data_IF_337193099127
#
_entry.id   IF_337193099127
#
_cell.length_a   1.000
_cell.length_b   1.000
_cell.length_c   1.000
_cell.angle_alpha   90.00
_cell.angle_beta   90.00
_cell.angle_gamma   90.00
#
_symmetry.space_group_name_H-M   'P 1'
#
loop_
_entity.id
_entity.type
_entity.pdbx_description
1 polymer ?
#
# COMPACT_ATOMS: atom_id res chain seq x y z
N UNK A 1 -4.51 -2.68 -6.06
CA UNK A 1 -3.32 -2.29 -7.35
C UNK A 1 -2.11 -2.54 -6.89
N UNK A 2 -1.41 -2.27 -6.00
CA UNK A 2 0.51 -2.92 -5.81
C UNK A 2 0.44 -3.57 -5.68
N UNK A 3 -0.19 -4.71 -4.86
CA UNK A 3 -0.41 -6.17 -4.63
C UNK A 3 -0.56 -7.27 -6.12
N UNK A 4 -1.67 -6.51 -6.65
CA UNK A 4 -1.87 -7.38 -8.14
C UNK A 4 -0.32 -6.72 -8.90
N UNK A 5 -0.06 -5.72 -9.14
CA UNK A 5 1.29 -5.38 -10.01
C UNK A 5 2.14 -6.17 -9.39
N UNK A 6 2.68 -6.09 -8.32
CA UNK A 6 4.31 -6.84 -7.86
C UNK A 6 3.91 -8.38 -8.21
N UNK A 7 2.59 -9.18 -8.19
CA UNK A 7 2.38 -10.11 -8.62
C UNK A 7 2.46 -10.24 -10.16
N UNK A 8 1.81 -9.69 -10.50
CA UNK A 8 2.14 -9.18 -12.07
C UNK A 8 3.30 -9.82 -13.10
N UNK A 9 4.25 -8.69 -11.95
CA UNK A 9 5.58 -9.02 -12.25
C UNK A 9 6.51 -10.18 -11.96
N UNK A 10 5.98 -10.94 -11.38
CA UNK A 10 6.16 -12.23 -10.99
C UNK A 10 7.08 -11.98 -9.26
N UNK A 11 6.85 -10.96 -8.51
CA UNK A 11 6.93 -10.99 -7.49
C UNK A 11 6.25 -12.49 -6.84
N UNK A 12 6.60 -12.35 -5.33
CA UNK A 12 6.24 -13.60 -3.87
C UNK A 12 4.87 -13.22 -3.33
N UNK A 13 4.84 -12.02 -3.61
CA UNK A 13 3.60 -11.57 -2.77
C UNK A 13 4.40 -10.41 -2.03
N UNK A 14 3.55 -9.77 -0.73
CA UNK A 14 3.80 -8.88 0.07
C UNK A 14 2.53 -9.41 1.23
N UNK A 15 3.25 -8.86 2.79
CA UNK A 15 2.30 -8.44 3.44
C UNK A 15 1.50 -7.17 4.00
N UNK A 16 0.29 -7.99 3.78
CA UNK A 16 -0.82 -6.05 3.45
C UNK A 16 -1.16 -5.37 5.22
N UNK A 17 -0.89 -4.52 4.98
CA UNK A 17 -1.29 -3.98 6.63
C UNK A 17 -2.58 -2.68 6.03
N UNK A 18 -3.67 -2.95 6.88
CA UNK A 18 -4.64 -1.92 6.80
C UNK A 18 -5.13 -2.00 8.10
N UNK A 19 -5.96 -1.02 8.27
CA UNK A 19 -7.29 -0.76 9.99
C UNK A 19 -8.00 -1.19 9.34
N UNK A 20 -8.64 -1.24 8.06
CA UNK A 20 -9.70 -1.90 7.90
C UNK A 20 -10.10 -3.03 7.71
N UNK A 21 -11.11 -4.06 8.27
CA UNK A 21 -10.91 -5.36 8.24
C UNK A 21 -11.46 -6.02 6.71
N UNK A 22 -11.89 -5.26 6.56
CA UNK A 22 -13.12 -5.39 4.82
C UNK A 22 -11.32 -5.91 4.13
N UNK A 23 -10.82 -3.95 3.90
CA UNK A 23 -9.71 -4.26 2.97
C UNK A 23 -8.67 -5.46 3.27
N UNK A 24 -8.37 -5.56 4.26
CA UNK A 24 -7.07 -6.83 4.82
C UNK A 24 -7.98 -8.24 3.86
N UNK A 25 -9.12 -8.57 4.73
CA UNK A 25 -10.42 -9.66 3.67
C UNK A 25 -9.20 -9.61 2.01
N UNK A 26 -9.77 -8.73 1.76
CA UNK A 26 -10.05 -8.24 -0.06
C UNK A 26 -8.33 -8.39 -0.71
N UNK A 27 -7.25 -7.95 0.21
CA UNK A 27 -5.89 -8.15 0.04
C UNK A 27 -5.24 -9.77 -0.04
N UNK A 28 -5.92 -10.91 1.06
CA UNK A 28 -5.86 -11.82 1.41
C UNK A 28 -6.83 -12.62 -0.27
N UNK A 29 -7.82 -12.10 -0.60
CA UNK A 29 -8.17 -12.71 -1.94
C UNK A 29 -7.64 -12.21 -3.19
N UNK A 30 -7.09 -11.07 -3.00
CA UNK A 30 -5.70 -10.81 -3.99
C UNK A 30 -4.83 -11.71 -3.95
N UNK A 31 -4.52 -12.49 -3.06
CA UNK A 31 -3.29 -13.08 -2.73
C UNK A 31 -1.89 -12.82 -2.18
N UNK A 32 -2.43 -11.87 -1.10
CA UNK A 32 -1.61 -11.34 -0.18
C UNK A 32 -1.05 -12.23 0.81
N UNK A 33 0.49 -12.84 1.40
CA UNK A 33 0.62 -14.22 1.93
C UNK A 33 0.50 -13.57 3.21
N UNK A 34 -0.14 -12.85 3.96
CA UNK A 34 -0.41 -12.25 5.11
C UNK A 34 -1.25 -11.42 5.12
N UNK A 35 -2.12 -10.80 5.74
CA UNK A 35 -2.17 -9.45 6.51
C UNK A 35 -2.48 -8.92 7.86
N UNK A 36 -2.38 -7.78 8.28
CA UNK A 36 -2.25 -7.31 9.64
C UNK A 36 -2.92 -6.07 10.09
N UNK A 37 -3.46 -5.94 11.12
CA UNK A 37 -4.14 -4.71 11.16
C UNK A 37 -3.22 -3.78 11.77
N UNK A 38 -2.95 -2.89 11.39
CA UNK A 38 -2.35 -1.32 11.26
C UNK A 38 -2.67 -0.74 12.45
N UNK A 39 -3.51 -0.79 12.97
CA UNK A 39 -3.74 -0.32 14.45
C UNK A 39 -3.89 -1.26 15.58
N UNK A 40 -3.47 -2.36 15.50
CA UNK A 40 -3.39 -3.19 16.27
C UNK A 40 -1.71 -2.59 17.29
N UNK A 41 -1.53 -2.46 18.73
CA UNK A 41 -0.29 -1.92 19.42
C UNK A 41 0.96 -2.96 19.07
N UNK A 42 0.92 -4.25 18.68
CA UNK A 42 1.57 -4.61 18.39
C UNK A 42 2.32 -5.36 17.25
N UNK A 43 1.09 -4.48 15.81
CA UNK A 43 1.38 -4.93 14.69
C UNK A 43 3.05 -4.48 14.02
N UNK A 44 3.67 -3.90 14.84
CA UNK A 44 5.32 -3.89 14.06
C UNK A 44 6.02 -5.67 14.41
N UNK A 45 5.54 -6.07 15.78
CA UNK A 45 5.57 -7.20 16.16
C UNK A 45 5.14 -8.11 15.26
N UNK A 46 4.33 -7.95 15.21
CA UNK A 46 2.95 -9.00 13.91
C UNK A 46 4.09 -8.93 12.25
N UNK A 47 4.39 -7.55 12.21
CA UNK A 47 5.14 -7.81 10.86
C UNK A 47 6.55 -7.97 11.06
N UNK A 48 7.15 -8.31 12.02
CA UNK A 48 8.83 -8.68 12.29
C UNK A 48 8.37 -9.89 12.00
N UNK A 49 7.25 -10.58 12.84
CA UNK A 49 7.81 -12.02 12.83
C UNK A 49 7.36 -13.06 11.92
N UNK A 50 5.90 -12.21 10.64
CA UNK A 50 5.84 -12.56 9.63
C UNK A 50 6.74 -12.27 8.52
N UNK A 51 7.78 -11.54 8.79
CA UNK A 51 8.96 -11.63 7.66
C UNK A 51 9.99 -12.16 7.95
N UNK A 52 10.42 -12.76 8.88
CA UNK A 52 11.30 -13.43 9.81
C UNK A 52 12.54 -12.64 10.12
N UNK A 53 12.39 -11.07 10.73
CA UNK A 53 13.42 -9.89 11.22
C UNK A 53 13.00 -8.74 10.48
N UNK A 54 12.29 -8.64 10.00
CA UNK A 54 11.48 -6.83 9.52
C UNK A 54 11.48 -7.23 7.79
N UNK A 55 10.65 -6.21 7.49
CA UNK A 55 10.72 -6.44 5.75
C UNK A 55 12.10 -5.79 5.18
N UNK A 56 12.11 -6.25 4.21
CA UNK A 56 13.43 -6.08 3.51
C UNK A 56 13.07 -4.38 2.55
N UNK A 57 11.82 -3.90 2.02
CA UNK A 57 10.74 -2.88 1.65
C UNK A 57 9.91 -3.07 1.90
N UNK A 58 9.44 -1.61 2.55
CA UNK A 58 8.32 -1.25 2.85
C UNK A 58 7.68 -0.05 1.34
N UNK A 59 6.22 -0.52 0.88
CA UNK A 59 5.84 0.11 0.29
C UNK A 59 4.69 1.36 1.12
N UNK A 60 4.66 2.59 1.39
CA UNK A 60 3.42 3.02 2.43
C UNK A 60 2.56 3.82 0.80
N UNK A 61 1.74 3.66 1.18
CA UNK A 61 0.46 3.92 0.14
C UNK A 61 -0.34 5.26 0.71
N UNK A 62 -0.16 4.60 1.71
CA UNK A 62 -0.98 6.51 3.03
C UNK A 62 -0.31 7.55 2.75
N UNK A 63 1.01 7.61 3.57
CA UNK A 63 1.87 8.29 3.84
C UNK A 63 1.62 9.30 5.16
N UNK A 64 1.23 8.52 5.63
CA UNK A 64 0.74 9.54 7.10
C UNK A 64 1.56 8.80 8.47
N UNK A 65 2.01 10.29 9.16
CA UNK A 65 2.73 9.28 10.29
C UNK A 65 2.83 8.58 10.86
N UNK A 66 1.79 7.96 11.13
CA UNK A 66 1.57 6.52 11.93
C UNK A 66 1.79 5.31 10.79
N UNK A 67 1.81 5.53 9.77
CA UNK A 67 2.12 4.45 8.31
C UNK A 67 3.54 4.23 8.54
N UNK A 68 4.10 5.55 8.40
CA UNK A 68 5.51 5.39 8.16
C UNK A 68 6.72 5.25 9.23
N UNK A 69 5.85 5.55 10.63
CA UNK A 69 6.62 5.17 11.83
C UNK A 69 6.26 3.63 12.05
N UNK A 70 5.20 3.19 11.70
CA UNK A 70 5.13 1.40 11.77
C UNK A 70 6.03 1.00 10.80
N UNK A 71 5.98 2.00 9.52
CA UNK A 71 7.20 1.13 8.43
C UNK A 71 8.59 1.18 9.37
N UNK A 72 9.31 2.51 9.52
CA UNK A 72 10.56 2.49 9.93
C UNK A 72 10.49 1.24 11.36
N UNK A 73 9.32 0.75 12.21
CA UNK A 73 9.40 0.40 13.37
C UNK A 73 9.83 -1.30 12.70
N UNK A 74 9.11 -1.77 11.43
CA UNK A 74 9.21 -3.07 11.12
C UNK A 74 10.21 -3.25 10.06
N UNK A 75 11.04 -2.54 9.78
CA UNK A 75 12.08 -2.35 8.54
C UNK A 75 12.87 -3.48 9.00
N UNK A 76 13.90 -4.23 8.48
CA UNK A 76 14.69 -4.75 8.92
C UNK A 76 16.00 -4.27 8.60
N UNK A 77 17.00 -3.82 8.84
CA UNK A 77 18.57 -3.38 8.48
C UNK A 77 18.57 -3.49 7.31
N UNK A 78 19.67 -2.23 7.01
CA UNK A 78 19.17 -2.35 5.15
C UNK A 78 18.38 -2.62 4.04
N UNK A 79 17.36 -2.46 4.95
CA UNK A 79 15.73 -2.19 4.15
C UNK A 79 15.73 -0.82 3.54
N UNK A 80 14.92 -0.86 2.35
CA UNK A 80 14.24 0.60 2.20
C UNK A 80 12.94 0.42 2.35
N UNK A 81 12.55 2.16 2.52
CA UNK A 81 10.89 2.09 2.79
C UNK A 81 10.80 3.84 1.52
N UNK A 82 9.76 3.10 1.28
CA UNK A 82 8.94 4.11 -0.26
C UNK A 82 8.08 4.67 -0.11
N UNK A 83 7.87 6.00 0.28
CA UNK A 83 6.51 6.84 0.44
C UNK A 83 5.97 7.07 -0.74
N UNK A 84 4.38 7.05 -0.97
CA UNK A 84 3.98 7.05 -2.37
C UNK A 84 2.39 8.07 -1.59
N UNK A 85 2.19 7.56 -0.88
CA UNK A 85 0.85 8.28 -0.15
C UNK A 85 1.06 9.63 0.14
N UNK A 86 0.05 10.23 0.17
CA UNK A 86 -0.10 11.92 0.27
C UNK A 86 -0.77 12.42 1.19
N UNK A 87 -1.07 11.39 2.10
CA UNK A 87 -2.62 11.79 3.54
C UNK A 87 -1.59 12.98 4.47
N UNK A 88 -0.17 13.17 3.85
CA UNK A 88 0.32 13.94 5.00
C UNK A 88 0.79 14.00 6.41
N UNK A 89 1.30 15.25 7.36
CA UNK A 89 1.99 14.66 8.62
C UNK A 89 3.44 15.16 8.42
N UNK A 90 3.91 14.92 10.11
CA UNK A 90 5.44 14.82 9.94
C UNK A 90 5.79 13.64 10.88
N UNK A 91 6.96 13.22 10.29
CA UNK A 91 8.37 12.43 10.65
C UNK A 91 8.77 13.27 11.66
N UNK A 92 8.97 12.41 13.09
CA UNK A 92 10.26 12.88 14.18
C UNK A 92 11.28 11.32 14.03
N UNK A 93 12.36 11.94 13.19
CA UNK A 93 13.20 10.48 13.04
C UNK A 93 14.30 11.17 13.93
N UNK A 94 15.09 10.23 14.65
CA UNK A 94 16.40 10.24 15.04
C UNK A 94 17.28 10.14 14.07
N UNK A 95 18.49 11.01 13.65
CA UNK A 95 19.24 10.97 12.59
C UNK A 95 20.29 9.89 12.48
N UNK A 96 20.69 9.92 14.14
CA UNK A 96 21.19 8.59 14.06
C UNK A 96 20.80 6.84 13.87
N UNK A 97 19.17 6.99 13.83
CA UNK A 97 19.16 5.78 13.38
C UNK A 97 18.94 5.35 12.12
N UNK A 98 19.26 6.46 11.05
CA UNK A 98 19.87 6.15 9.36
C UNK A 98 20.88 5.21 9.27
N UNK A 99 22.23 5.73 9.81
CA UNK A 99 23.24 4.74 9.44
C UNK A 99 23.55 3.86 10.61
N UNK A 100 22.77 3.93 11.94
CA UNK A 100 22.50 2.17 12.67
C UNK A 100 22.09 1.82 12.25
N UNK A 101 20.62 1.88 11.47
CA UNK A 101 20.42 0.78 10.70
C UNK A 101 20.46 0.45 9.34
N UNK A 102 21.10 1.80 8.53
CA UNK A 102 21.66 1.20 7.12
C UNK A 102 20.23 1.57 6.19
N UNK A 103 19.06 2.01 6.57
CA UNK A 103 17.96 2.31 6.19
C UNK A 103 17.81 2.90 5.18
N UNK A 104 17.27 3.16 3.77
CA UNK A 104 16.68 3.69 2.51
C UNK A 104 15.23 4.47 3.56
N UNK A 105 15.26 5.74 2.97
CA UNK A 105 13.68 6.37 2.84
C UNK A 105 13.69 7.30 1.97
N UNK A 106 12.82 7.03 0.84
CA UNK A 106 12.55 7.72 -0.54
C UNK A 106 11.02 8.27 -0.56
N UNK A 107 11.10 9.29 -1.32
CA UNK A 107 9.57 9.22 -2.06
C UNK A 107 9.45 8.70 -3.14
N UNK A 108 7.85 8.15 -4.22
CA UNK A 108 7.44 8.43 -5.18
C UNK A 108 6.68 8.90 -5.57
N UNK A 109 6.74 9.73 -6.63
CA UNK A 109 5.41 9.97 -6.89
C UNK A 109 5.42 10.16 -8.54
N UNK A 110 3.80 9.92 -8.46
CA UNK A 110 3.37 9.68 -9.58
C UNK A 110 4.35 8.44 -10.80
N UNK A 111 4.21 8.56 -11.63
CA UNK A 111 4.61 7.60 -12.69
C UNK A 111 5.29 8.41 -14.06
N UNK A 112 6.26 7.67 -15.28
CA UNK A 112 6.26 7.98 -16.27
C UNK A 112 5.69 7.45 -17.09
N UNK A 113 5.57 7.87 -18.69
CA UNK A 113 4.93 7.61 -19.87
C UNK A 113 6.05 5.69 -20.06
N UNK A 114 7.07 5.70 -19.78
CA UNK A 114 7.36 4.37 -20.42
C UNK A 114 6.49 3.16 -19.54
N UNK A 115 6.59 3.34 -17.64
CA UNK A 115 6.02 2.84 -16.49
C UNK A 115 4.49 2.84 -17.03
N UNK A 116 3.70 3.91 -17.55
CA UNK A 116 2.05 3.38 -17.85
C UNK A 116 2.58 2.62 -19.32
N UNK A 117 3.30 2.47 -20.38
CA UNK A 117 3.21 1.50 -21.70
C UNK A 117 3.62 0.33 -20.91
N UNK A 118 4.47 0.09 -20.12
CA UNK A 118 4.89 -1.30 -19.23
C UNK A 118 3.12 -2.05 -18.38
N UNK A 119 2.71 -1.12 -17.50
CA UNK A 119 1.35 -1.71 -17.14
C UNK A 119 0.48 -1.43 -17.87
N UNK A 120 0.26 -1.14 -19.40
CA UNK A 120 -0.65 -1.32 -19.81
C UNK A 120 -0.50 -2.68 -20.78
N UNK A 121 0.82 -3.00 -21.15
CA UNK A 121 1.58 -3.96 -21.37
C UNK A 121 1.12 -5.34 -20.71
N UNK A 122 1.44 -4.83 -19.22
CA UNK A 122 0.80 -6.10 -18.53
C UNK A 122 -0.68 -6.66 -18.53
N UNK A 123 -1.78 -5.64 -18.84
CA UNK A 123 -2.88 -5.76 -18.49
C UNK A 123 -3.14 -6.27 -19.61
N UNK A 124 -2.82 -5.95 -21.26
CA UNK A 124 -2.93 -6.37 -22.55
C UNK A 124 -2.59 -8.00 -22.24
N UNK A 125 -1.58 -7.97 -21.22
CA UNK A 125 -0.94 -9.83 -21.53
C UNK A 125 -1.90 -10.55 -20.91
N UNK A 126 -3.19 -10.15 -19.90
CA UNK A 126 -4.55 -10.38 -19.12
C UNK A 126 -3.67 -11.06 -17.46
N UNK A 127 -1.97 -10.75 -17.24
CA UNK A 127 -1.30 -10.83 -15.93
C UNK A 127 -1.88 -10.19 -14.79
N UNK A 128 -2.58 -8.95 -15.50
CA UNK A 128 -2.68 -7.90 -14.30
C UNK A 128 -4.12 -8.10 -13.89
N UNK A 129 -4.52 -8.79 -12.54
CA UNK A 129 -6.15 -8.62 -12.21
C UNK A 129 -6.55 -7.49 -12.07
N UNK A 130 -7.98 -7.15 -12.59
CA UNK A 130 -8.60 -5.90 -12.41
C UNK A 130 -8.89 -5.53 -11.33
N UNK A 131 -8.76 -4.46 -10.73
CA UNK A 131 -10.05 -4.03 -9.61
C UNK A 131 -10.73 -3.96 -9.71
N UNK A 132 -11.84 -4.21 -8.35
CA UNK A 132 -13.44 -4.29 -8.28
C UNK A 132 -13.84 -2.84 -8.95
N UNK A 133 -14.41 -2.57 -9.72
CA UNK A 133 -15.02 -1.16 -10.15
C UNK A 133 -16.65 -1.18 -9.83
N UNK A 134 -17.10 0.04 -9.36
CA UNK A 134 -18.14 0.49 -8.82
C UNK A 134 -18.92 1.11 -9.62
N UNK A 135 -19.88 1.23 -10.40
CA UNK A 135 -20.65 2.57 -11.52
C UNK A 135 -21.57 3.34 -10.53
N UNK A 136 -21.54 4.23 -10.94
CA UNK A 136 -22.62 5.07 -10.15
C UNK A 136 -23.13 6.44 -11.36
N UNK A 137 -24.41 7.06 -11.14
CA UNK A 137 -24.32 8.00 -12.01
C UNK A 137 -23.76 9.18 -11.48
N UNK A 138 -23.48 9.84 -12.75
CA UNK A 138 -22.71 11.68 -11.94
C UNK A 138 -23.61 12.56 -10.90
N UNK A 139 -25.05 12.01 -10.88
CA UNK A 139 -25.57 13.07 -9.84
C UNK A 139 -25.18 12.46 -8.18
N UNK A 140 -24.74 11.13 -8.03
CA UNK A 140 -24.58 10.74 -7.01
C UNK A 140 -22.84 11.10 -6.52
N UNK A 141 -22.31 11.90 -7.76
CA UNK A 141 -20.60 12.25 -7.09
C UNK A 141 -20.48 12.66 -5.72
N UNK A 142 -21.75 13.36 -5.05
CA UNK A 142 -21.03 13.72 -3.54
C UNK A 142 -21.61 12.41 -2.91
N UNK A 143 -22.55 11.63 -2.90
CA UNK A 143 -22.21 10.53 -2.24
C UNK A 143 -21.34 9.81 -2.32
N UNK A 144 -20.50 9.34 -3.40
CA UNK A 144 -19.59 8.01 -3.81
C UNK A 144 -18.37 9.06 -3.30
N UNK A 145 -18.14 9.90 -2.96
CA UNK A 145 -17.05 11.48 -2.34
C UNK A 145 -17.13 10.98 -0.78
N UNK A 146 -18.16 10.92 -0.49
CA UNK A 146 -18.68 10.66 0.99
C UNK A 146 -18.35 9.42 1.42
N UNK A 147 -18.71 8.49 0.84
CA UNK A 147 -18.14 6.69 0.98
C UNK A 147 -16.75 6.75 0.84
N UNK A 148 -16.10 7.69 -0.52
CA UNK A 148 -14.10 7.23 -0.01
C UNK A 148 -14.27 8.04 1.19
N UNK A 149 -14.55 8.55 1.41
CA UNK A 149 -14.08 9.73 2.32
C UNK A 149 -14.46 8.98 3.98
N UNK A 150 -15.32 8.09 4.12
CA UNK A 150 -15.96 7.61 5.53
C UNK A 150 -15.23 5.61 5.02
N UNK A 151 -14.31 5.23 4.20
CA UNK A 151 -13.06 4.07 3.53
C UNK A 151 -14.76 3.22 3.35
N UNK A 152 -15.37 3.48 2.82
CA UNK A 152 -16.77 2.22 2.29
C UNK A 152 -16.21 2.00 1.07
N UNK A 153 -15.27 2.48 0.41
CA UNK A 153 -15.11 2.34 -1.03
C UNK A 153 -13.80 0.98 -1.10
N UNK A 154 -14.62 -0.10 -1.81
CA UNK A 154 -13.34 -1.15 -2.00
C UNK A 154 -13.30 -1.42 -3.90
N UNK A 155 -11.95 -0.97 -3.95
CA UNK A 155 -11.79 -0.66 -5.19
C UNK A 155 -11.67 0.76 -5.83
N UNK A 156 -12.29 0.44 -6.91
CA UNK A 156 -13.04 2.17 -7.52
C UNK A 156 -14.42 2.59 -7.72
N UNK A 157 -14.59 3.35 -7.95
CA UNK A 157 -16.30 4.37 -7.91
C UNK A 157 -15.65 4.66 -9.20
N UNK A 158 -16.47 4.66 -10.12
CA UNK A 158 -16.41 5.38 -11.86
C UNK A 158 -17.61 5.94 -11.61
N UNK A 159 -17.24 7.53 -12.12
CA UNK A 159 -19.48 8.30 -12.10
C UNK A 159 -19.19 8.30 -13.77
N UNK A 160 -20.71 7.80 -14.04
CA UNK A 160 -21.01 7.47 -15.66
C UNK A 160 -21.92 8.71 -15.58
N UNK A 161 -22.13 9.52 -17.27
CA UNK A 161 -23.07 10.36 -17.38
C UNK A 161 -24.55 9.51 -17.38
#
# INVERSE_FOLDING_TARGET
>A
MALTVLRAMGGKGAIVVDIVAAKRKAAMEAGAVAVIDGAASDASQQIIKATGGGASCVLDLVGASATLSLGIASIKKGGEIVVVGLYGGELKLSIVYLPLRGMGLRGSYVGSLPELKELVALAQKGTLKPIKVTRRKLPEASAALNDLKAGKVLGRVVLVP
#
